data_IF_416614828458
#
_entry.id   IF_416614828458
#
_cell.length_a   1.000
_cell.length_b   1.000
_cell.length_c   1.000
_cell.angle_alpha   90.00
_cell.angle_beta   90.00
_cell.angle_gamma   90.00
#
_symmetry.space_group_name_H-M   'P 1'
#
loop_
_entity.id
_entity.type
_entity.pdbx_description
1 polymer ?
#
# COMPACT_ATOMS: atom_id res chain seq x y z
N UNK A 1 -21.46 56.59 -25.30
CA UNK A 1 -20.76 55.62 -24.33
C UNK A 1 -20.23 54.35 -24.87
N UNK A 2 -19.55 53.77 -25.26
CA UNK A 2 -19.06 52.04 -25.21
C UNK A 2 -17.94 51.95 -24.95
N UNK A 3 -18.35 51.02 -23.85
CA UNK A 3 -16.70 50.47 -23.13
C UNK A 3 -16.72 49.18 -23.66
N UNK A 4 -15.03 48.90 -24.47
CA UNK A 4 -14.53 48.25 -24.82
C UNK A 4 -14.03 46.95 -23.84
N UNK A 5 -14.46 45.64 -23.46
CA UNK A 5 -13.96 45.07 -22.17
C UNK A 5 -12.63 44.27 -23.28
N UNK A 6 -11.75 44.76 -22.66
CA UNK A 6 -10.39 43.88 -23.29
C UNK A 6 -10.33 42.65 -22.26
N UNK A 7 -10.51 41.50 -22.81
CA UNK A 7 -10.28 40.42 -21.92
C UNK A 7 -8.91 40.03 -22.55
N UNK A 8 -8.38 39.72 -21.47
CA UNK A 8 -6.53 39.32 -21.41
C UNK A 8 -6.68 37.66 -21.32
N UNK A 9 -7.18 37.02 -22.23
CA UNK A 9 -6.65 35.66 -22.08
C UNK A 9 -5.01 35.18 -21.18
N UNK A 10 -5.19 34.57 -19.97
CA UNK A 10 -3.74 34.73 -18.89
C UNK A 10 -3.72 33.24 -20.20
N UNK A 11 -2.33 32.73 -20.14
CA UNK A 11 -1.94 31.71 -20.69
C UNK A 11 -1.58 30.78 -19.11
N UNK A 12 -2.55 29.74 -19.00
CA UNK A 12 -1.57 29.15 -18.11
C UNK A 12 -0.44 28.19 -18.29
N UNK A 13 0.62 28.35 -18.26
CA UNK A 13 1.71 27.53 -18.67
C UNK A 13 1.65 26.12 -17.75
N UNK A 14 0.92 25.16 -18.24
CA UNK A 14 1.53 23.79 -17.87
C UNK A 14 2.25 23.21 -17.41
N UNK A 15 2.91 23.18 -16.32
CA UNK A 15 4.29 22.70 -16.12
C UNK A 15 4.41 21.04 -16.12
N UNK A 16 4.61 20.87 -17.11
CA UNK A 16 4.59 19.59 -17.61
C UNK A 16 6.09 19.27 -16.56
N UNK A 17 5.56 18.46 -15.22
CA UNK A 17 6.59 17.79 -14.41
C UNK A 17 6.94 16.46 -15.11
N UNK A 18 8.09 16.68 -15.94
CA UNK A 18 8.92 15.22 -16.25
C UNK A 18 8.92 13.76 -15.16
N UNK A 19 7.96 12.98 -14.74
CA UNK A 19 8.08 12.03 -13.58
C UNK A 19 9.53 11.13 -14.63
N UNK A 20 10.31 10.85 -13.32
CA UNK A 20 11.44 10.12 -13.47
C UNK A 20 11.06 8.86 -13.99
N UNK A 21 11.62 8.58 -15.08
CA UNK A 21 11.10 7.10 -15.67
C UNK A 21 11.45 5.91 -15.11
N UNK A 22 12.90 6.16 -13.72
CA UNK A 22 12.73 5.27 -12.68
C UNK A 22 12.61 6.14 -11.43
N UNK A 23 11.42 5.78 -10.91
CA UNK A 23 10.93 6.45 -9.68
C UNK A 23 11.83 5.21 -8.70
N UNK A 24 12.86 5.69 -7.60
CA UNK A 24 13.58 4.56 -6.97
C UNK A 24 12.36 3.58 -5.68
N UNK A 25 10.75 4.03 -6.01
CA UNK A 25 10.11 3.28 -5.61
C UNK A 25 9.51 1.66 -6.37
N UNK A 26 10.06 2.42 -7.55
CA UNK A 26 9.84 0.75 -8.65
C UNK A 26 11.15 -0.22 -8.86
N UNK A 27 11.97 0.38 -7.85
CA UNK A 27 13.00 -0.82 -7.27
C UNK A 27 12.56 -2.08 -7.16
N UNK A 28 12.39 -3.42 -7.58
CA UNK A 28 11.74 -4.81 -7.59
C UNK A 28 11.81 -4.90 -6.31
N UNK A 29 12.91 -4.98 -5.34
CA UNK A 29 13.01 -5.01 -3.74
C UNK A 29 11.80 -4.33 -3.10
N UNK A 30 11.90 -3.23 -3.64
CA UNK A 30 10.83 -2.16 -3.26
C UNK A 30 9.63 -2.71 -3.03
N UNK A 31 8.94 -2.94 -4.57
CA UNK A 31 7.74 -3.10 -4.27
C UNK A 31 7.32 -4.53 -3.68
N UNK A 32 8.35 -5.49 -3.65
CA UNK A 32 8.05 -6.56 -2.67
C UNK A 32 7.82 -5.72 -0.99
N UNK A 33 8.82 -5.42 -0.40
CA UNK A 33 8.93 -4.63 1.06
C UNK A 33 7.79 -4.33 1.00
N UNK A 34 6.78 -3.03 0.14
CA UNK A 34 5.93 -2.22 0.40
C UNK A 34 4.65 -3.05 -0.37
N UNK A 35 4.65 -3.97 -0.63
CA UNK A 35 3.40 -5.16 -0.76
C UNK A 35 2.49 -5.16 -0.01
N UNK A 36 1.23 -4.99 -0.36
CA UNK A 36 -0.03 -5.04 0.83
C UNK A 36 -0.09 -6.49 1.50
N UNK A 37 0.62 -7.09 0.79
CA UNK A 37 0.97 -8.63 1.50
C UNK A 37 2.03 -8.55 2.94
N UNK A 38 3.12 -7.95 2.63
CA UNK A 38 4.18 -7.80 3.40
C UNK A 38 3.30 -7.35 4.36
N UNK A 39 3.22 -5.58 4.31
CA UNK A 39 1.95 -5.15 5.12
C UNK A 39 1.23 -5.87 5.94
N UNK A 40 0.29 -6.36 5.86
CA UNK A 40 -0.31 -7.95 6.65
C UNK A 40 0.15 -8.26 6.69
N UNK A 41 1.49 -9.44 6.51
CA UNK A 41 2.11 -10.24 7.17
C UNK A 41 2.78 -9.48 8.80
N UNK A 42 3.48 -8.71 8.29
CA UNK A 42 4.08 -7.84 9.59
C UNK A 42 2.76 -7.47 10.94
N UNK A 43 1.81 -7.34 10.35
CA UNK A 43 0.81 -7.18 11.68
C UNK A 43 0.31 -8.20 12.13
N UNK A 44 0.14 -9.47 10.95
CA UNK A 44 0.10 -11.10 12.06
C UNK A 44 1.23 -10.99 12.52
N UNK A 45 2.41 -11.24 13.18
CA UNK A 45 3.91 -10.93 13.17
C UNK A 45 3.92 -10.80 14.67
N UNK A 46 3.13 -9.48 14.14
CA UNK A 46 3.49 -8.13 15.41
C UNK A 46 2.42 -8.80 16.84
N UNK A 47 0.87 -8.94 16.16
CA UNK A 47 0.16 -9.57 17.02
C UNK A 47 0.32 -11.18 17.30
N UNK A 48 1.56 -12.04 16.85
CA UNK A 48 1.58 -12.91 17.38
C UNK A 48 2.99 -12.78 18.53
N UNK A 49 3.68 -12.08 18.02
CA UNK A 49 4.70 -11.23 19.46
C UNK A 49 4.31 -10.61 20.53
N UNK A 50 2.96 -10.28 20.52
CA UNK A 50 2.36 -9.61 21.51
C UNK A 50 1.72 -10.82 22.25
N UNK A 51 1.25 -12.13 21.61
CA UNK A 51 0.73 -13.43 22.59
C UNK A 51 2.00 -14.15 22.82
N UNK A 52 3.02 -14.16 22.74
CA UNK A 52 4.24 -15.38 22.97
C UNK A 52 3.78 -16.27 22.46
N UNK A 53 3.36 -16.18 21.30
CA UNK A 53 2.75 -17.37 20.48
C UNK A 53 3.80 -17.69 19.72
N UNK A 54 5.07 -19.12 19.38
CA UNK A 54 5.52 -19.60 19.03
C UNK A 54 5.26 -20.60 17.60
N UNK A 55 4.63 -19.32 17.36
CA UNK A 55 4.14 -19.98 15.40
C UNK A 55 4.50 -19.52 14.73
N UNK A 56 5.83 -20.12 13.88
CA UNK A 56 5.53 -19.80 12.44
C UNK A 56 5.08 -20.43 11.72
N UNK A 57 4.89 -18.91 10.57
CA UNK A 57 3.90 -19.24 10.10
C UNK A 57 4.13 -18.70 8.12
N UNK A 58 4.26 -19.87 7.26
CA UNK A 58 4.47 -19.87 5.90
C UNK A 58 3.81 -18.20 5.10
N UNK A 59 4.06 -17.52 4.01
CA UNK A 59 3.96 -16.59 3.50
C UNK A 59 2.26 -17.36 2.29
N UNK A 60 3.16 -19.20 2.34
CA UNK A 60 1.82 -19.85 1.54
C UNK A 60 0.70 -20.09 2.15
N UNK A 61 0.76 -19.51 4.03
CA UNK A 61 -0.68 -20.24 4.99
C UNK A 61 -1.23 -19.12 4.65
N UNK A 62 -0.94 -17.86 4.69
CA UNK A 62 -1.62 -16.14 4.83
C UNK A 62 -1.93 -15.34 3.42
N UNK A 63 -1.30 -16.27 2.27
CA UNK A 63 -1.52 -15.78 0.89
C UNK A 63 -3.23 -16.02 0.57
N UNK A 64 -3.71 -17.25 0.76
CA UNK A 64 -5.16 -17.21 0.94
C UNK A 64 -6.19 -16.28 1.62
N UNK A 65 -5.73 -16.03 2.73
CA UNK A 65 -6.94 -15.09 3.30
C UNK A 65 -6.15 -13.82 3.48
N UNK A 66 -5.15 -13.50 2.44
CA UNK A 66 -4.75 -11.84 2.35
C UNK A 66 -5.58 -11.47 0.60
N UNK A 67 -5.54 -12.64 -0.20
CA UNK A 67 -6.55 -12.83 -1.34
C UNK A 67 -8.07 -12.50 -1.08
N UNK A 68 -8.47 -13.61 -0.07
CA UNK A 68 -10.09 -13.33 0.35
C UNK A 68 -10.20 -12.16 0.77
N UNK A 69 -9.60 -11.43 1.37
CA UNK A 69 -9.18 -10.05 2.00
C UNK A 69 -10.00 -10.17 3.63
N UNK A 70 -9.32 -11.67 4.36
CA UNK A 70 -10.04 -11.58 5.61
C UNK A 70 -8.77 -10.55 6.61
N UNK A 71 -9.70 -10.07 7.19
CA UNK A 71 -9.56 -9.36 8.90
C UNK A 71 -8.52 -10.08 9.57
N UNK A 72 -7.18 -9.71 9.71
CA UNK A 72 -6.18 -9.96 10.57
C UNK A 72 -6.54 -10.99 11.62
N UNK A 73 -7.68 -10.10 12.85
CA UNK A 73 -8.43 -11.03 13.70
C UNK A 73 -8.68 -12.61 13.51
N UNK A 74 -9.59 -12.34 12.25
CA UNK A 74 -9.81 -14.00 11.57
C UNK A 74 -8.99 -14.39 11.42
N UNK A 75 -7.61 -14.30 10.72
CA UNK A 75 -6.49 -15.20 10.42
C UNK A 75 -5.78 -15.80 11.78
N UNK A 76 -6.01 -14.77 12.62
CA UNK A 76 -4.96 -15.25 14.18
C UNK A 76 -6.22 -16.33 14.85
N UNK A 77 -7.78 -16.36 14.78
CA UNK A 77 -8.74 -17.24 15.07
C UNK A 77 -8.01 -18.36 14.32
N UNK A 78 -8.30 -18.37 13.16
CA UNK A 78 -8.15 -19.52 12.08
C UNK A 78 -6.95 -20.28 12.72
N UNK A 79 -5.67 -19.52 12.38
CA UNK A 79 -4.41 -20.38 13.05
C UNK A 79 -4.19 -20.57 14.28
N UNK A 80 -5.73 -20.78 15.25
CA UNK A 80 -5.53 -20.94 16.04
C UNK A 80 -4.65 -20.51 17.52
N UNK A 81 -4.44 -19.21 17.27
CA UNK A 81 -3.33 -18.19 17.78
C UNK A 81 -4.24 -17.37 18.52
N UNK A 82 -5.50 -17.65 19.53
CA UNK A 82 -6.56 -16.66 19.95
C UNK A 82 -7.05 -17.31 21.24
#
# INVERSE_FOLDING_TARGET
MKNEKKVSKKVSRKRIVEIPENSMWESEEYRDRYSGFVAFKRRIDEQLQLMDADVCIDDDDLLPFYRMGESENFVLSALGCF
#
